data_IF_786314084969
#
_entry.id   IF_786314084969
#
_cell.length_a   1.000
_cell.length_b   1.000
_cell.length_c   1.000
_cell.angle_alpha   90.00
_cell.angle_beta   90.00
_cell.angle_gamma   90.00
#
_symmetry.space_group_name_H-M   'P 1'
#
loop_
_entity.id
_entity.type
_entity.pdbx_description
1 polymer ?
#
# COMPACT_ATOMS: atom_id res chain seq x y z
N UNK A 1 12.23 4.49 2.68
CA UNK A 1 11.26 3.94 2.77
C UNK A 1 10.24 3.75 1.44
N UNK A 2 10.05 3.34 0.64
CA UNK A 2 9.14 2.95 -0.13
C UNK A 2 7.64 2.46 0.32
N UNK A 3 6.58 2.95 0.08
CA UNK A 3 5.15 2.13 0.79
C UNK A 3 4.24 2.07 -0.41
N UNK A 4 4.05 0.28 0.16
CA UNK A 4 2.85 0.10 -1.10
C UNK A 4 1.41 -0.49 0.02
N UNK A 5 0.61 -0.62 -0.92
CA UNK A 5 -0.95 -0.56 -0.33
C UNK A 5 -1.60 -2.23 -0.72
N UNK A 6 -1.18 -3.38 0.01
CA UNK A 6 -1.25 -4.70 -0.02
C UNK A 6 -0.01 -5.12 -0.90
N UNK A 7 1.03 -4.69 -0.63
CA UNK A 7 2.24 -5.20 -1.60
C UNK A 7 2.61 -6.49 -0.94
N UNK A 8 2.42 -6.60 0.26
CA UNK A 8 2.50 -8.25 0.54
C UNK A 8 1.67 -9.10 -0.15
N UNK A 9 0.54 -8.67 -0.76
CA UNK A 9 -0.48 -9.52 -1.41
C UNK A 9 0.85 -10.21 -2.62
N UNK A 10 0.85 -9.23 -3.83
CA UNK A 10 1.96 -9.98 -4.80
C UNK A 10 3.20 -9.04 -5.33
N UNK A 11 2.89 -7.69 -5.04
CA UNK A 11 4.03 -6.93 -5.32
C UNK A 11 5.01 -6.94 -5.17
N UNK A 12 5.12 -7.08 -3.79
CA UNK A 12 6.94 -7.99 -2.99
C UNK A 12 7.58 -9.07 -3.80
N UNK A 13 6.73 -9.86 -4.50
CA UNK A 13 7.19 -10.76 -5.07
C UNK A 13 8.07 -10.79 -6.44
N UNK A 14 7.60 -10.11 -6.97
CA UNK A 14 8.20 -8.95 -8.67
C UNK A 14 9.25 -8.38 -8.32
N UNK A 15 9.06 -7.67 -6.96
CA UNK A 15 10.44 -6.81 -6.39
C UNK A 15 11.49 -8.05 -6.00
N UNK A 16 11.21 -9.08 -5.09
CA UNK A 16 11.95 -9.85 -5.19
C UNK A 16 12.78 -10.70 -6.18
N UNK A 17 11.71 -10.96 -7.09
CA UNK A 17 12.09 -12.23 -8.13
C UNK A 17 13.22 -11.21 -9.21
N UNK A 18 12.80 -9.58 -9.33
CA UNK A 18 14.12 -9.27 -10.13
C UNK A 18 15.08 -8.69 -9.45
N UNK A 19 15.24 -8.40 -7.75
CA UNK A 19 16.22 -8.55 -6.92
C UNK A 19 17.54 -9.74 -6.90
N UNK A 20 16.33 -10.75 -6.68
CA UNK A 20 17.41 -12.37 -7.16
C UNK A 20 18.20 -12.79 -8.82
N UNK A 21 17.40 -12.19 -9.22
CA UNK A 21 17.90 -12.07 -10.94
C UNK A 21 19.11 -11.49 -11.16
N UNK A 22 19.06 -10.36 -9.95
CA UNK A 22 20.05 -9.36 -10.32
C UNK A 22 21.29 -9.63 -8.93
N UNK A 23 21.62 -10.83 -8.73
CA UNK A 23 22.02 -11.37 -7.70
C UNK A 23 22.32 -10.40 -6.56
N UNK A 24 21.28 -9.63 -5.66
CA UNK A 24 21.10 -8.83 -4.80
C UNK A 24 20.09 -9.43 -3.76
N UNK A 25 21.02 -9.80 -2.84
CA UNK A 25 20.12 -10.32 -1.38
C UNK A 25 19.25 -9.61 -0.89
N UNK A 26 18.01 -9.60 -0.52
CA UNK A 26 17.30 -8.93 0.24
C UNK A 26 17.46 -9.33 1.86
N UNK A 27 16.84 -8.48 2.90
CA UNK A 27 16.26 -9.30 4.08
C UNK A 27 14.84 -9.35 4.04
N UNK A 28 14.30 -10.38 4.22
CA UNK A 28 12.77 -10.39 4.31
C UNK A 28 12.75 -10.94 5.84
N UNK A 29 11.39 -9.80 6.00
CA UNK A 29 10.91 -10.40 7.19
C UNK A 29 8.85 -10.87 6.63
N UNK A 30 8.63 -11.87 7.19
CA UNK A 30 7.74 -12.46 6.28
C UNK A 30 6.74 -13.38 7.51
N UNK A 31 5.13 -13.65 6.92
CA UNK A 31 4.06 -14.14 7.62
C UNK A 31 3.41 -14.78 6.73
N UNK A 32 4.01 -16.49 6.72
CA UNK A 32 4.28 -17.45 5.89
C UNK A 32 4.44 -17.18 4.50
N UNK A 33 3.91 -17.63 3.62
CA UNK A 33 4.13 -16.74 2.20
C UNK A 33 4.20 -15.60 1.74
N UNK A 34 3.86 -14.19 2.64
CA UNK A 34 3.56 -13.40 2.55
C UNK A 34 5.07 -12.19 3.33
N UNK A 35 5.31 -11.67 1.96
CA UNK A 35 6.31 -10.89 2.63
C UNK A 35 5.98 -9.27 2.93
N UNK A 36 6.16 -9.43 4.37
CA UNK A 36 5.48 -7.93 5.38
C UNK A 36 6.84 -6.81 5.12
N UNK A 37 8.01 -7.25 4.89
CA UNK A 37 8.87 -6.05 4.70
C UNK A 37 10.13 -6.81 3.91
N UNK A 38 10.49 -5.79 2.94
CA UNK A 38 11.67 -6.52 2.08
C UNK A 38 12.93 -5.27 2.11
N UNK A 39 14.16 -5.66 2.42
CA UNK A 39 15.24 -4.42 3.11
C UNK A 39 16.36 -4.77 1.59
N UNK A 40 17.16 -3.71 1.30
CA UNK A 40 17.54 -3.98 0.43
C UNK A 40 18.92 -2.98 0.80
N UNK A 41 20.01 -3.90 1.40
CA UNK A 41 21.32 -2.89 2.19
C UNK A 41 22.73 -2.53 1.28
N UNK A 42 22.77 -3.46 0.04
CA UNK A 42 24.11 -3.18 -0.50
C UNK A 42 23.89 -2.19 -1.27
N UNK A 43 24.33 -1.08 -1.56
CA UNK A 43 25.14 0.07 -2.28
C UNK A 43 23.97 1.19 -1.60
N UNK A 44 22.45 1.14 -1.39
CA UNK A 44 21.14 1.92 -0.95
C UNK A 44 20.47 1.01 0.53
N UNK A 45 20.81 2.08 1.14
CA UNK A 45 19.29 1.64 2.21
C UNK A 45 18.05 1.56 1.69
N UNK A 46 17.05 0.73 0.67
CA UNK A 46 15.85 0.65 0.48
C UNK A 46 15.17 -0.27 1.27
N UNK A 47 14.11 0.22 2.18
CA UNK A 47 13.10 -0.40 2.75
C UNK A 47 11.68 -0.39 1.93
N UNK A 48 10.95 -2.00 1.90
CA UNK A 48 9.64 -1.64 1.31
C UNK A 48 8.99 -2.45 2.30
N UNK A 49 7.69 -1.41 2.64
CA UNK A 49 6.60 -2.35 4.16
C UNK A 49 5.30 -1.24 2.94
N UNK A 50 4.36 -2.46 3.82
CA UNK A 50 2.91 -2.42 3.45
C UNK A 50 2.20 -1.49 4.34
N UNK A 51 1.64 -0.51 3.50
CA UNK A 51 0.49 0.39 4.81
C UNK A 51 -0.67 -0.20 4.80
N UNK A 52 -1.15 -1.47 4.81
CA UNK A 52 -2.28 -2.36 4.60
C UNK A 52 -1.92 -2.89 6.15
N UNK A 53 -0.73 -2.84 6.72
CA UNK A 53 -0.28 -3.22 8.17
C UNK A 53 -0.76 -2.47 9.76
N UNK A 54 -0.89 -1.19 8.78
CA UNK A 54 -0.95 -0.11 9.80
C UNK A 54 -2.63 0.13 9.39
N UNK A 55 -3.09 0.91 8.40
CA UNK A 55 -4.01 1.17 8.63
C UNK A 55 -5.41 0.27 8.59
N UNK A 56 -5.01 -0.66 8.05
CA UNK A 56 -5.81 -2.03 7.75
C UNK A 56 -7.37 -2.00 7.25
N UNK A 57 -7.03 -0.91 6.37
CA UNK A 57 -8.66 -0.53 5.58
C UNK A 57 -8.07 -0.57 3.71
N UNK A 58 -9.20 -1.03 2.92
CA UNK A 58 -8.86 -0.22 1.48
C UNK A 58 -8.34 0.97 1.22
N UNK A 59 -7.81 1.03 -0.37
CA UNK A 59 -7.36 2.29 -0.19
C UNK A 59 -8.40 3.22 -0.29
N UNK A 60 -9.30 3.05 -1.14
CA UNK A 60 -10.30 3.87 -1.34
C UNK A 60 -11.55 4.53 -0.07
N UNK A 61 -10.73 3.83 1.11
CA UNK A 61 -11.54 4.09 2.34
C UNK A 61 -10.49 5.83 2.72
N UNK A 62 -8.95 6.22 2.34
CA UNK A 62 -8.42 7.15 2.78
C UNK A 62 -8.87 8.11 2.53
N UNK A 63 -9.75 8.73 1.55
CA UNK A 63 -9.90 10.12 0.80
C UNK A 63 -10.93 10.40 2.22
N UNK A 64 -11.68 10.19 2.95
CA UNK A 64 -12.44 9.67 3.71
C UNK A 64 -12.27 10.09 4.75
N UNK A 65 -11.27 8.84 5.19
CA UNK A 65 -10.73 8.37 6.40
C UNK A 65 -9.67 9.91 7.06
N UNK A 66 -8.58 10.14 5.74
CA UNK A 66 -7.70 11.40 6.35
C UNK A 66 -8.51 12.54 5.34
N UNK A 67 -9.43 12.56 5.49
CA UNK A 67 -10.31 14.57 4.77
C UNK A 67 -9.38 14.63 3.77
N UNK A 68 -9.43 13.89 2.66
CA UNK A 68 -8.93 13.79 1.24
C UNK A 68 -9.91 14.58 0.30
N UNK A 69 -10.77 15.10 0.77
CA UNK A 69 -12.17 15.29 -0.12
C UNK A 69 -12.06 15.21 -1.40
N UNK A 70 -10.78 16.31 -2.12
CA UNK A 70 -10.65 16.75 -3.46
C UNK A 70 -10.43 15.29 -4.04
N UNK A 71 -9.59 14.11 -3.27
CA UNK A 71 -9.46 12.80 -4.25
C UNK A 71 -10.49 11.90 -4.26
N UNK A 72 -10.63 11.07 -4.94
CA UNK A 72 -11.66 10.03 -5.10
C UNK A 72 -10.92 9.19 -5.76
N UNK A 73 -10.76 7.88 -5.37
CA UNK A 73 -10.53 6.58 -6.16
C UNK A 73 -11.06 6.63 -7.40
N UNK A 74 -10.90 6.32 -8.83
CA UNK A 74 -11.57 6.33 -9.90
C UNK A 74 -11.62 4.84 -10.39
N UNK A 75 -12.33 4.83 -10.93
CA UNK A 75 -12.40 3.51 -11.55
C UNK A 75 -11.61 3.08 -12.72
N UNK A 76 -11.19 1.84 -13.07
CA UNK A 76 -10.95 1.30 -14.30
C UNK A 76 -10.99 0.23 -14.56
N UNK A 77 -11.59 -0.32 -15.78
CA UNK A 77 -11.35 -1.57 -16.82
C UNK A 77 -10.39 -2.13 -16.26
N UNK A 78 -10.07 -3.39 -15.44
CA UNK A 78 -9.30 -4.34 -14.83
C UNK A 78 -9.08 -5.50 -15.79
N UNK A 79 -10.47 -5.54 -16.16
CA UNK A 79 -10.98 -6.80 -16.47
C UNK A 79 -10.50 -6.62 -18.38
N UNK A 80 -10.49 -5.10 -18.84
CA UNK A 80 -10.14 -4.88 -20.02
C UNK A 80 -8.37 -4.68 -20.19
N UNK A 81 -7.65 -5.19 -19.46
CA UNK A 81 -6.37 -4.75 -19.06
C UNK A 81 -5.45 -6.14 -19.42
N UNK A 82 -5.72 -6.34 -21.15
CA UNK A 82 -5.25 -7.60 -21.83
C UNK A 82 -3.78 -7.07 -22.69
N UNK A 83 -3.39 -8.24 -23.35
CA UNK A 83 -2.30 -7.51 -24.17
C UNK A 83 -2.49 -6.61 -25.43
N UNK A 84 -3.32 -7.68 -25.52
CA UNK A 84 -4.21 -6.80 -26.87
C UNK A 84 -4.81 -5.35 -27.14
N UNK A 85 -5.09 -4.91 -25.68
CA UNK A 85 -5.72 -3.76 -25.21
C UNK A 85 -4.86 -2.18 -25.03
N UNK A 86 -3.70 -3.44 -24.78
CA UNK A 86 -2.31 -1.96 -24.56
C UNK A 86 -2.79 -0.88 -25.18
N UNK A 87 -2.70 -0.69 -26.37
CA UNK A 87 -2.62 0.19 -27.28
C UNK A 87 -4.34 0.96 -27.69
N UNK A 88 -5.49 0.69 -26.93
CA UNK A 88 -6.69 0.83 -27.58
C UNK A 88 -7.08 2.18 -27.08
N UNK A 89 -7.53 2.86 -28.18
CA UNK A 89 -8.46 3.65 -28.00
C UNK A 89 -9.66 3.70 -28.89
N UNK A 90 -10.91 3.79 -27.77
CA UNK A 90 -12.03 4.28 -28.48
C UNK A 90 -13.05 4.50 -27.67
N UNK A 91 -14.53 4.15 -27.54
CA UNK A 91 -15.66 4.18 -27.19
C UNK A 91 -15.01 3.37 -25.26
N UNK A 92 -15.72 4.10 -24.65
CA UNK A 92 -15.19 2.94 -22.78
C UNK A 92 -15.73 1.94 -22.79
N UNK A 93 -14.55 0.95 -22.45
CA UNK A 93 -15.31 -0.23 -22.07
C UNK A 93 -16.31 -0.63 -21.64
N UNK A 94 -17.52 -1.73 -21.89
CA UNK A 94 -18.58 -1.99 -20.98
C UNK A 94 -18.35 -2.10 -19.53
N UNK A 95 -19.26 -2.27 -18.69
CA UNK A 95 -19.21 -1.93 -17.50
C UNK A 95 -19.14 -3.46 -16.84
N UNK A 96 -19.16 -4.40 -17.83
CA UNK A 96 -18.46 -6.16 -17.36
C UNK A 96 -17.28 -5.94 -17.16
N UNK A 97 -16.24 -4.97 -17.92
CA UNK A 97 -15.08 -5.27 -17.87
C UNK A 97 -14.44 -4.18 -16.51
N UNK A 98 -15.10 -3.75 -15.87
CA UNK A 98 -14.74 -2.77 -14.59
C UNK A 98 -15.48 -3.81 -13.08
N UNK A 99 -16.16 -5.01 -13.33
CA UNK A 99 -16.66 -6.10 -12.67
C UNK A 99 -17.86 -5.39 -11.85
N UNK A 100 -18.73 -4.72 -12.44
CA UNK A 100 -20.05 -4.37 -12.05
C UNK A 100 -21.31 -5.64 -11.69
N UNK A 101 -21.10 -6.80 -11.82
CA UNK A 101 -22.06 -7.63 -11.46
C UNK A 101 -21.38 -8.08 -10.01
N UNK A 102 -20.16 -8.02 -9.72
CA UNK A 102 -19.46 -8.42 -9.08
C UNK A 102 -19.46 -7.02 -7.48
N UNK A 103 -19.95 -5.76 -8.03
CA UNK A 103 -20.43 -4.58 -6.95
C UNK A 103 -21.54 -4.80 -6.21
N UNK A 104 -21.27 -4.04 -5.01
CA UNK A 104 -22.40 -4.58 -3.81
C UNK A 104 -23.73 -3.32 -4.43
N UNK A 105 -24.59 -3.24 -4.17
CA UNK A 105 -25.93 -2.46 -4.72
C UNK A 105 -25.91 -1.07 -4.78
N UNK A 106 -25.46 -0.62 -3.68
CA UNK A 106 -24.86 0.93 -3.24
C UNK A 106 -23.68 1.71 -3.94
N UNK A 107 -22.18 0.48 -4.04
CA UNK A 107 -21.59 0.86 -5.52
C UNK A 107 -21.63 0.63 -7.00
N UNK A 108 -22.67 -0.29 -7.21
CA UNK A 108 -23.60 0.09 -8.60
C UNK A 108 -24.09 1.11 -8.70
N UNK A 109 -24.75 1.87 -7.98
CA UNK A 109 -25.69 3.34 -8.27
C UNK A 109 -24.23 4.68 -8.31
N UNK A 110 -23.30 4.47 -7.66
CA UNK A 110 -22.53 5.20 -7.57
C UNK A 110 -21.99 5.29 -9.01
N UNK A 111 -21.53 4.18 -9.12
CA UNK A 111 -20.69 3.81 -10.51
C UNK A 111 -21.78 4.15 -11.63
N UNK A 112 -22.58 3.78 -11.70
CA UNK A 112 -23.82 3.88 -12.70
C UNK A 112 -23.68 5.49 -13.52
N UNK A 113 -23.94 6.54 -11.84
CA UNK A 113 -23.78 7.96 -12.30
C UNK A 113 -22.57 8.47 -13.36
N UNK A 114 -21.60 7.69 -12.24
CA UNK A 114 -20.01 8.16 -13.07
C UNK A 114 -19.71 7.81 -15.01
N UNK A 115 -20.26 6.59 -14.94
CA UNK A 115 -20.22 6.06 -15.90
C UNK A 115 -21.09 6.79 -17.27
N UNK A 116 -22.16 7.24 -16.54
CA UNK A 116 -23.30 8.11 -17.41
C UNK A 116 -22.79 9.19 -17.83
N UNK A 117 -21.33 9.55 -17.29
CA UNK A 117 -20.99 10.75 -17.28
C UNK A 117 -20.13 10.84 -18.63
N UNK A 118 -19.25 9.82 -18.79
CA UNK A 118 -18.11 9.03 -19.21
C UNK A 118 -18.21 8.43 -20.73
N UNK A 119 -19.30 7.54 -20.93
CA UNK A 119 -19.79 6.21 -21.51
C UNK A 119 -19.46 7.09 -23.16
N UNK A 120 -19.90 8.54 -23.48
CA UNK A 120 -19.86 9.00 -24.72
C UNK A 120 -18.53 9.70 -25.21
N UNK A 121 -17.52 9.48 -24.22
CA UNK A 121 -16.26 10.27 -23.90
C UNK A 121 -14.81 9.01 -25.09
N UNK A 122 -13.99 9.49 -25.71
CA UNK A 122 -13.06 8.64 -25.65
C UNK A 122 -11.95 8.23 -24.98
N UNK A 123 -12.06 6.80 -24.98
CA UNK A 123 -11.48 6.10 -23.76
C UNK A 123 -9.58 5.82 -24.36
N UNK A 124 -8.95 6.40 -23.96
CA UNK A 124 -7.34 5.99 -24.24
C UNK A 124 -6.96 5.08 -23.08
N UNK A 125 -6.50 3.99 -23.39
CA UNK A 125 -6.24 2.73 -22.62
C UNK A 125 -4.89 3.35 -21.97
N UNK A 126 -4.14 3.68 -22.48
CA UNK A 126 -2.69 4.31 -21.57
C UNK A 126 -2.48 5.45 -20.99
N UNK A 127 -3.31 6.34 -21.43
CA UNK A 127 -3.71 7.70 -20.14
C UNK A 127 -4.68 6.92 -18.90
N UNK A 128 -5.96 6.28 -19.32
CA UNK A 128 -6.87 6.04 -18.18
C UNK A 128 -6.08 5.36 -17.28
N UNK A 129 -4.77 4.42 -17.34
CA UNK A 129 -4.06 3.28 -16.94
C UNK A 129 -3.15 4.66 -15.95
N UNK A 130 -2.42 5.46 -16.81
CA UNK A 130 -1.33 6.25 -16.02
C UNK A 130 -2.13 7.19 -15.17
N UNK A 131 -3.56 7.90 -15.52
CA UNK A 131 -4.03 8.87 -14.48
C UNK A 131 -4.56 8.17 -13.12
N UNK A 132 -5.57 6.75 -13.51
CA UNK A 132 -5.62 6.01 -11.84
C UNK A 132 -4.68 5.69 -11.17
N UNK A 133 -3.36 5.34 -11.73
CA UNK A 133 -2.15 4.73 -10.83
C UNK A 133 -1.97 5.87 -9.85
N UNK A 134 -1.52 6.76 -10.82
CA UNK A 134 -1.34 8.70 -10.53
C UNK A 134 -2.09 9.06 -9.65
N UNK A 135 -3.30 8.54 -9.47
CA UNK A 135 -4.50 9.04 -8.83
C UNK A 135 -4.60 8.06 -7.39
N UNK A 136 -4.06 6.98 -7.30
CA UNK A 136 -4.18 5.95 -6.41
C UNK A 136 -2.58 5.88 -5.38
N UNK A 137 -1.62 6.07 -5.99
CA UNK A 137 -0.55 7.32 -5.51
C UNK A 137 -0.61 8.40 -4.80
N UNK A 138 -1.30 9.34 -4.99
CA UNK A 138 -1.30 10.70 -4.67
C UNK A 138 -2.31 10.11 -3.41
N UNK A 139 -3.56 9.08 -3.06
CA UNK A 139 -4.04 9.25 -2.16
C UNK A 139 -3.43 8.15 -1.06
N UNK A 140 -2.53 7.30 -1.72
CA UNK A 140 -1.68 6.98 -0.83
C UNK A 140 -0.73 7.47 0.16
N UNK A 141 -0.23 7.97 -1.00
CA UNK A 141 1.16 8.72 -0.10
C UNK A 141 1.02 10.33 0.89
N UNK A 142 -0.61 11.13 0.63
CA UNK A 142 -0.78 11.74 1.27
C UNK A 142 -1.94 10.81 2.57
N UNK A 143 -2.75 10.07 2.76
CA UNK A 143 -2.73 9.78 3.63
C UNK A 143 -1.67 8.88 4.30
N UNK A 144 -0.47 8.53 4.11
CA UNK A 144 0.45 7.79 4.91
C UNK A 144 1.37 9.11 5.58
N UNK A 145 1.50 10.33 4.72
CA UNK A 145 1.79 11.80 5.41
C UNK A 145 1.17 11.76 6.84
N UNK A 146 -0.55 12.15 6.46
CA UNK A 146 -1.31 12.72 7.32
C UNK A 146 -1.16 11.49 8.57
N UNK A 147 -0.98 9.92 8.21
CA UNK A 147 -0.75 8.97 9.11
C UNK A 147 0.32 8.85 10.42
N UNK A 148 1.51 9.90 9.50
CA UNK A 148 2.66 10.06 9.88
C UNK A 148 2.93 10.85 11.04
N UNK A 149 2.24 11.98 10.84
CA UNK A 149 1.92 13.19 11.42
C UNK A 149 1.35 12.80 12.85
N UNK A 150 0.05 12.60 12.52
CA UNK A 150 -0.63 11.87 13.27
C UNK A 150 0.64 11.01 14.48
N UNK A 151 1.54 10.28 14.38
CA UNK A 151 1.54 9.42 15.52
C UNK A 151 3.20 10.39 16.07
N UNK A 152 3.64 11.26 15.51
CA UNK A 152 4.84 11.94 15.55
C UNK A 152 4.33 13.14 16.63
N UNK A 153 2.87 13.76 16.16
CA UNK A 153 2.64 14.73 17.27
C UNK A 153 1.95 13.83 18.88
N UNK A 154 1.29 12.72 18.36
CA UNK A 154 0.80 12.13 20.00
C UNK A 154 1.89 11.48 20.60
N UNK A 155 2.90 10.85 19.72
CA UNK A 155 3.73 9.65 20.55
C UNK A 155 5.28 10.18 20.07
N UNK A 156 5.58 11.36 19.61
CA UNK A 156 6.71 11.41 18.78
C UNK A 156 7.37 10.35 18.33
N UNK A 157 6.57 9.08 17.67
CA UNK A 157 7.08 8.07 16.93
C UNK A 157 6.91 7.87 15.92
N UNK A 158 8.24 7.58 14.61
CA UNK A 158 7.63 7.68 13.28
C UNK A 158 7.07 5.90 12.71
N UNK A 159 5.79 6.26 12.85
CA UNK A 159 4.91 4.82 12.32
C UNK A 159 5.81 3.57 11.33
N UNK A 160 6.16 4.31 10.26
CA UNK A 160 6.97 3.51 9.37
C UNK A 160 8.27 3.37 9.37
N UNK A 161 8.82 3.29 10.77
CA UNK A 161 10.24 2.98 11.71
C UNK A 161 9.71 1.51 11.87
N UNK A 162 8.31 0.64 11.73
CA UNK A 162 8.44 -0.39 12.43
C UNK A 162 7.42 -1.00 11.13
N UNK A 163 7.00 -2.32 11.47
CA UNK A 163 6.46 -3.48 10.73
C UNK A 163 5.08 -3.47 10.60
N UNK A 164 4.29 -3.25 11.38
CA UNK A 164 2.67 -3.71 11.87
C UNK A 164 2.54 -2.05 12.71
N UNK A 165 0.66 -1.87 12.96
CA UNK A 165 0.88 -0.94 14.24
C UNK A 165 0.87 -1.79 15.41
N UNK A 166 0.64 -2.98 15.57
CA UNK A 166 1.09 -3.55 16.60
C UNK A 166 2.42 -3.51 17.32
N UNK A 167 3.48 -3.19 15.97
CA UNK A 167 4.63 -2.78 16.64
C UNK A 167 4.65 -1.51 17.19
N UNK A 168 4.34 -0.46 16.25
CA UNK A 168 4.00 0.93 16.67
C UNK A 168 3.43 0.74 17.93
N UNK A 169 2.54 0.59 18.24
CA UNK A 169 1.88 0.58 19.62
C UNK A 169 2.49 -0.11 21.07
N UNK A 170 3.14 -0.86 20.78
CA UNK A 170 4.32 -1.70 21.69
C UNK A 170 5.52 -0.53 22.00
N UNK A 171 5.48 -0.22 20.81
CA UNK A 171 6.82 1.00 21.15
C UNK A 171 6.32 2.29 22.38
N UNK A 172 5.06 2.64 21.92
CA UNK A 172 4.41 3.70 22.09
C UNK A 172 4.44 3.20 23.72
N UNK A 173 3.87 2.18 24.14
CA UNK A 173 3.52 1.41 25.25
C UNK A 173 5.23 1.41 26.23
N UNK A 174 5.86 1.65 25.82
CA UNK A 174 7.17 0.87 25.93
C UNK A 174 7.77 2.43 26.45
N UNK A 175 7.33 3.37 25.54
CA UNK A 175 7.86 4.92 25.80
C UNK A 175 7.53 5.48 26.81
N UNK A 176 6.16 5.45 26.64
CA UNK A 176 5.36 5.98 27.85
C UNK A 176 4.41 5.68 28.84
N UNK A 177 4.67 4.28 29.02
CA UNK A 177 3.71 3.52 30.31
C UNK A 177 4.02 2.55 31.29
N UNK A 178 5.72 2.17 30.21
CA UNK A 178 6.78 1.62 30.98
C UNK A 178 7.67 2.17 31.98
N UNK A 179 8.08 2.23 33.53
CA UNK A 179 8.90 2.80 34.06
C UNK A 179 10.48 2.74 33.57
N UNK A 180 11.35 3.55 33.66
CA UNK A 180 12.78 3.17 33.30
C UNK A 180 13.39 1.95 34.02
N UNK A 181 14.15 1.84 33.62
CA UNK A 181 14.31 0.00 34.08
C UNK A 181 13.92 -1.21 34.69
N UNK A 182 12.54 -0.94 34.31
CA UNK A 182 11.91 -2.22 34.52
C UNK A 182 11.67 -3.32 33.62
N UNK A 183 12.37 -2.99 32.47
CA UNK A 183 12.66 -4.27 31.38
C UNK A 183 14.34 -4.47 31.10
N UNK A 184 14.65 -5.92 31.33
CA UNK A 184 16.34 -6.06 31.70
C UNK A 184 16.67 -6.16 30.15
N UNK A 185 17.63 -5.46 29.36
CA UNK A 185 17.84 -5.93 28.06
C UNK A 185 19.17 -6.54 28.35
N UNK A 186 19.08 -7.92 27.27
CA UNK A 186 20.11 -8.85 27.49
C UNK A 186 21.38 -8.32 26.76
N UNK A 187 22.44 -8.38 27.13
CA UNK A 187 23.75 -7.87 25.98
C UNK A 187 23.63 -9.04 25.13
N UNK A 188 24.39 -9.03 24.18
CA UNK A 188 24.63 -9.29 22.46
C UNK A 188 25.25 -10.11 22.99
N UNK A 189 26.34 -10.62 24.03
CA UNK A 189 26.43 -11.51 24.18
C UNK A 189 26.40 -13.05 24.78
N UNK A 190 25.24 -13.02 24.67
CA UNK A 190 24.44 -14.44 25.18
C UNK A 190 23.54 -15.02 24.03
N UNK A 191 23.66 -14.25 22.91
CA UNK A 191 23.29 -14.99 21.60
C UNK A 191 23.78 -16.00 20.81
N UNK A 192 25.55 -15.95 21.21
CA UNK A 192 26.49 -17.46 20.65
C UNK A 192 26.11 -18.23 21.43
N UNK A 193 25.40 -18.49 22.47
CA UNK A 193 25.03 -19.98 23.44
C UNK A 193 24.25 -20.87 22.48
N UNK A 194 23.41 -20.84 21.74
CA UNK A 194 22.27 -21.13 21.28
C UNK A 194 22.47 -21.15 19.91
N UNK A 195 23.64 -21.44 18.77
CA UNK A 195 23.74 -21.19 17.61
C UNK A 195 24.28 -23.01 16.92
#
# INVERSE_FOLDING_TARGET
TFIAHNGKGYDFQFILEWLINHGIKPKLICNGNKIMQLKVEKGYSITFIDSLLFTLMPLRNFPKTFGLNELKKGYFPYKFNTAENQNYIGKYPDKFYYGYEEMKKDDKKEFDKWYSTIENEIFDFKQQMYDYCKSDVDILRRGCLIYRDLFLQIANIDPFQYITIAGVCMAIYRDTCIPENTIAVVEETHSDVYS
#
